data_IF_616438593449
#
_entry.id   IF_616438593449
#
_cell.length_a   1.000
_cell.length_b   1.000
_cell.length_c   1.000
_cell.angle_alpha   90.00
_cell.angle_beta   90.00
_cell.angle_gamma   90.00
#
_symmetry.space_group_name_H-M   'P 1'
#
loop_
_entity.id
_entity.type
_entity.pdbx_description
1 polymer ?
#
# COMPACT_ATOMS: atom_id res chain seq x y z
N UNK A 1 -3.74 -8.19 19.14
CA UNK A 1 -2.60 -7.95 20.08
C UNK A 1 -1.53 -8.27 19.08
N UNK A 2 -0.31 -7.44 18.71
CA UNK A 2 1.02 -7.90 18.00
C UNK A 2 1.74 -9.22 18.69
N UNK A 3 1.84 -9.95 17.61
CA UNK A 3 2.13 -10.99 18.02
C UNK A 3 4.16 -10.63 17.24
N UNK A 4 4.93 -10.59 18.33
CA UNK A 4 5.81 -10.10 18.49
C UNK A 4 7.29 -11.80 17.24
N UNK A 5 6.49 -12.69 17.69
CA UNK A 5 7.60 -13.80 17.00
C UNK A 5 7.21 -13.72 15.64
N UNK A 6 6.44 -13.23 15.15
CA UNK A 6 6.25 -12.85 13.84
C UNK A 6 6.71 -11.51 13.71
N UNK A 7 6.48 -10.69 14.08
CA UNK A 7 7.61 -9.03 13.88
C UNK A 7 9.26 -9.53 13.91
N UNK A 8 9.61 -10.25 14.87
CA UNK A 8 11.05 -10.50 15.02
C UNK A 8 11.62 -11.41 13.95
N UNK A 9 10.99 -12.17 13.55
CA UNK A 9 11.10 -13.14 12.35
C UNK A 9 11.36 -12.01 10.91
N UNK A 10 10.01 -11.58 10.79
CA UNK A 10 10.08 -10.51 9.42
C UNK A 10 11.00 -9.74 9.46
N UNK A 11 11.75 -8.93 10.77
CA UNK A 11 12.40 -7.98 11.01
C UNK A 11 14.06 -9.09 10.68
N UNK A 12 13.96 -9.50 10.76
CA UNK A 12 15.31 -10.30 11.02
C UNK A 12 15.69 -10.85 9.53
N UNK A 13 14.09 -11.61 9.02
CA UNK A 13 14.46 -11.91 7.25
C UNK A 13 14.62 -10.79 6.60
N UNK A 14 14.09 -9.39 6.85
CA UNK A 14 14.01 -8.70 5.82
C UNK A 14 15.67 -7.58 6.53
N UNK A 15 15.78 -7.56 7.59
CA UNK A 15 16.90 -7.18 7.93
C UNK A 15 16.87 -5.69 8.59
N UNK A 16 15.84 -5.20 9.03
CA UNK A 16 15.06 -3.80 9.27
C UNK A 16 16.12 -3.73 10.04
N UNK A 17 16.73 -2.01 9.58
CA UNK A 17 17.33 -1.15 10.72
C UNK A 17 16.25 -0.51 11.62
N UNK A 18 16.85 -0.15 12.69
CA UNK A 18 16.23 -0.28 13.98
C UNK A 18 15.17 1.38 13.56
N UNK A 19 15.38 2.47 13.04
CA UNK A 19 14.19 3.02 12.47
C UNK A 19 13.16 2.36 11.90
N UNK A 20 13.25 1.34 10.47
CA UNK A 20 12.49 0.78 10.02
C UNK A 20 11.38 -0.35 10.65
N UNK A 21 11.94 -0.83 11.80
CA UNK A 21 11.44 -1.47 12.73
C UNK A 21 10.31 -1.09 13.81
N UNK A 22 10.56 0.13 14.47
CA UNK A 22 10.03 1.29 15.06
C UNK A 22 8.88 2.01 14.12
N UNK A 23 9.22 2.02 12.60
CA UNK A 23 7.76 2.65 11.68
C UNK A 23 7.13 1.42 12.28
N UNK A 24 7.56 0.48 11.66
CA UNK A 24 6.02 -1.53 11.65
C UNK A 24 5.83 -1.13 13.00
N UNK A 25 6.45 -1.32 13.77
CA UNK A 25 5.80 -1.53 15.82
C UNK A 25 4.72 -0.46 15.66
N UNK A 26 5.31 0.81 15.12
CA UNK A 26 4.07 1.72 15.81
C UNK A 26 3.01 2.19 14.79
N UNK A 27 2.89 1.42 13.63
CA UNK A 27 1.79 1.38 12.84
C UNK A 27 0.76 -0.16 12.78
N UNK A 28 1.83 -0.96 13.90
CA UNK A 28 0.98 -2.02 14.16
C UNK A 28 0.46 -2.10 15.43
N UNK A 29 1.09 -0.68 16.60
CA UNK A 29 -0.23 -0.36 17.91
C UNK A 29 -1.02 0.23 17.33
N UNK A 30 -0.71 1.10 17.00
CA UNK A 30 -2.28 1.94 15.95
C UNK A 30 -3.49 1.02 15.39
N UNK A 31 -2.77 0.02 14.28
CA UNK A 31 -3.88 -0.98 13.93
C UNK A 31 -4.52 -1.28 14.92
N UNK A 32 -3.58 -2.40 16.00
CA UNK A 32 -4.66 -3.07 16.21
C UNK A 32 -5.55 -2.24 18.04
N UNK A 33 -5.37 -1.45 18.17
CA UNK A 33 -5.77 -0.16 19.08
C UNK A 33 -7.10 0.62 18.39
N UNK A 34 -7.33 0.57 17.32
CA UNK A 34 -8.17 0.72 16.16
C UNK A 34 -9.59 -0.22 16.45
N UNK A 35 -8.01 -1.24 15.62
CA UNK A 35 -9.52 -2.49 15.78
C UNK A 35 -10.49 -2.94 17.07
N UNK A 36 -9.83 -2.70 18.27
CA UNK A 36 -10.09 -2.83 19.56
C UNK A 36 -11.22 -1.85 19.82
N UNK A 37 -11.00 -0.36 18.85
CA UNK A 37 -12.03 0.34 19.29
C UNK A 37 -13.33 0.12 18.56
N UNK A 38 -13.57 -0.26 17.37
CA UNK A 38 -14.19 -0.33 16.41
C UNK A 38 -15.09 -1.48 16.85
N UNK A 39 -14.24 -2.37 17.55
CA UNK A 39 -15.72 -3.61 18.38
C UNK A 39 -16.31 -3.32 19.63
N UNK A 40 -15.56 -1.78 20.03
CA UNK A 40 -16.49 -1.26 21.30
C UNK A 40 -17.13 -0.34 20.94
N UNK A 41 -17.23 0.52 19.80
CA UNK A 41 -18.44 1.24 19.56
C UNK A 41 -19.19 0.89 18.00
N UNK A 42 -20.76 0.87 18.49
CA UNK A 42 -21.84 0.96 18.22
C UNK A 42 -21.97 1.69 16.73
N UNK A 43 -20.74 2.75 16.91
CA UNK A 43 -21.29 4.42 16.05
C UNK A 43 -20.82 4.08 14.28
N UNK A 44 -21.82 3.67 13.73
CA UNK A 44 -21.93 4.07 12.18
C UNK A 44 -20.83 5.28 11.96
N UNK A 45 -19.73 5.21 11.53
CA UNK A 45 -18.89 6.16 10.83
C UNK A 45 -17.97 5.37 10.41
N UNK A 46 -17.98 5.00 8.94
CA UNK A 46 -17.30 4.48 7.79
C UNK A 46 -15.95 5.11 7.68
N UNK A 47 -15.15 5.46 9.04
CA UNK A 47 -13.80 6.13 8.78
C UNK A 47 -12.74 5.38 8.22
N UNK A 48 -12.52 5.68 7.45
CA UNK A 48 -10.82 5.30 6.43
C UNK A 48 -10.07 5.17 7.66
N UNK A 49 -9.39 4.22 7.89
CA UNK A 49 -7.89 4.07 8.84
C UNK A 49 -6.95 4.81 7.87
N UNK A 50 -6.76 5.60 7.91
CA UNK A 50 -5.33 6.66 7.11
C UNK A 50 -4.01 6.53 8.67
N UNK A 51 -2.75 6.38 7.70
CA UNK A 51 -1.94 6.39 8.58
C UNK A 51 -1.14 6.89 8.10
N UNK A 52 0.25 7.77 8.31
CA UNK A 52 1.17 8.44 7.79
C UNK A 52 2.49 8.23 8.06
N UNK A 53 3.35 7.38 7.92
CA UNK A 53 4.76 7.58 8.11
C UNK A 53 5.71 8.56 7.73
N UNK A 54 5.99 9.09 8.24
CA UNK A 54 7.04 10.34 7.75
C UNK A 54 8.69 9.83 8.29
N UNK A 55 8.95 9.39 6.74
CA UNK A 55 10.24 8.76 6.63
C UNK A 55 10.68 8.90 5.73
N UNK A 56 12.31 9.34 5.64
CA UNK A 56 12.88 10.56 4.81
C UNK A 56 13.60 9.13 3.84
N UNK A 57 13.84 10.18 2.53
CA UNK A 57 13.77 9.58 1.60
C UNK A 57 15.32 8.81 1.33
N UNK A 58 15.33 7.49 1.15
CA UNK A 58 16.34 6.47 1.20
C UNK A 58 17.05 6.17 2.50
N UNK A 59 15.68 6.24 3.72
CA UNK A 59 15.90 5.41 5.10
C UNK A 59 15.39 3.69 4.28
N UNK A 60 14.85 3.80 4.09
CA UNK A 60 14.15 2.21 3.68
C UNK A 60 12.55 1.97 3.24
N UNK A 61 11.67 2.78 2.71
CA UNK A 61 10.51 3.20 2.82
C UNK A 61 9.98 1.57 2.09
N UNK A 62 10.35 1.14 1.58
CA UNK A 62 10.11 -0.24 0.64
C UNK A 62 10.41 -0.88 1.75
N UNK A 63 11.10 -1.01 2.67
CA UNK A 63 10.99 -2.31 3.29
C UNK A 63 10.32 -2.26 4.26
N UNK A 64 9.95 -0.60 4.86
CA UNK A 64 8.82 -0.68 5.69
C UNK A 64 7.87 -0.92 5.16
N UNK A 65 7.31 -0.80 3.58
CA UNK A 65 5.96 -1.65 3.33
C UNK A 65 5.84 -2.90 3.33
N UNK A 66 7.56 -3.85 2.22
CA UNK A 66 7.75 -4.91 2.94
C UNK A 66 7.05 -5.48 4.12
N UNK A 67 8.06 -5.19 5.21
CA UNK A 67 7.75 -5.56 6.21
C UNK A 67 5.94 -5.79 7.03
N UNK A 68 5.22 -4.40 7.02
CA UNK A 68 3.89 -3.93 6.82
C UNK A 68 3.26 -5.39 6.47
N UNK A 69 3.37 -5.17 4.94
CA UNK A 69 2.81 -6.04 4.22
C UNK A 69 2.79 -7.65 4.82
N UNK A 70 4.16 -8.10 4.61
CA UNK A 70 4.54 -9.25 5.15
C UNK A 70 3.68 -9.44 6.79
N UNK A 71 3.67 -8.84 7.40
CA UNK A 71 3.07 -9.38 8.46
C UNK A 71 1.29 -9.11 8.57
N UNK A 72 0.67 -8.16 7.89
CA UNK A 72 -0.64 -8.20 7.35
C UNK A 72 -1.34 -9.67 7.39
N UNK A 73 -0.43 -9.77 6.03
CA UNK A 73 -0.77 -11.35 5.30
C UNK A 73 -0.43 -12.57 5.88
N UNK A 74 0.88 -12.42 7.50
CA UNK A 74 0.88 -13.61 7.84
C UNK A 74 0.00 -14.05 9.29
N UNK A 75 -0.18 -12.76 9.86
CA UNK A 75 -0.96 -12.21 11.19
C UNK A 75 -2.30 -12.28 10.94
N UNK A 76 -2.64 -11.51 10.15
CA UNK A 76 -4.32 -10.71 9.67
C UNK A 76 -5.10 -11.40 8.40
N UNK A 77 -3.80 -12.30 7.87
CA UNK A 77 -4.52 -13.18 6.63
C UNK A 77 -5.01 -12.14 5.44
N UNK A 78 -4.69 -10.93 5.50
CA UNK A 78 -4.68 -10.27 4.44
C UNK A 78 -4.22 -10.44 3.03
N UNK A 79 -5.04 -10.97 2.35
CA UNK A 79 -4.46 -10.74 0.44
C UNK A 79 -4.59 -10.06 -0.21
N UNK A 80 -5.22 -8.87 -0.03
CA UNK A 80 -4.80 -7.96 -1.61
C UNK A 80 -4.49 -6.53 -0.77
N UNK A 81 -3.34 -6.39 -1.54
CA UNK A 81 -2.48 -5.23 -1.08
C UNK A 81 -1.95 -4.12 -2.34
N UNK A 82 -2.54 -2.96 -2.50
CA UNK A 82 -1.88 -2.40 -3.97
C UNK A 82 -1.10 -1.15 -2.83
N UNK A 83 0.36 -1.17 -3.88
CA UNK A 83 1.05 0.25 -3.91
C UNK A 83 0.70 0.97 -4.89
N UNK A 84 0.81 2.23 -4.27
CA UNK A 84 0.31 3.48 -5.18
C UNK A 84 1.75 4.13 -5.34
N UNK A 85 2.26 4.18 -6.53
CA UNK A 85 3.44 5.09 -7.16
C UNK A 85 3.29 6.15 -7.32
N UNK A 86 3.83 7.01 -7.27
CA UNK A 86 3.54 9.06 -8.18
C UNK A 86 3.34 9.01 -9.89
N UNK A 87 4.58 7.67 -10.13
CA UNK A 87 4.98 7.75 -11.80
C UNK A 87 5.31 6.46 -12.28
N UNK A 88 5.43 6.22 -13.20
CA UNK A 88 6.18 4.87 -13.85
C UNK A 88 7.62 4.65 -13.46
N UNK A 89 8.24 5.41 -13.30
CA UNK A 89 9.66 4.63 -12.60
C UNK A 89 9.69 4.20 -11.62
N UNK A 90 9.00 4.85 -10.45
CA UNK A 90 8.92 4.56 -9.28
C UNK A 90 8.50 2.94 -9.03
N UNK A 91 7.32 2.98 -10.21
CA UNK A 91 6.74 1.78 -10.08
C UNK A 91 7.14 0.51 -10.46
N UNK A 92 8.21 0.73 -11.79
CA UNK A 92 8.92 0.03 -12.06
C UNK A 92 10.47 -0.91 -11.17
N UNK A 93 10.66 0.36 -9.96
CA UNK A 93 11.57 0.26 -9.11
C UNK A 93 10.69 -0.45 -8.03
N UNK A 94 9.57 -0.42 -7.85
CA UNK A 94 9.04 -1.05 -7.63
C UNK A 94 8.60 -2.69 -7.36
N UNK A 95 7.85 -2.60 -8.57
CA UNK A 95 7.63 -4.28 -9.48
C UNK A 95 9.10 -4.78 -9.25
N UNK A 96 10.30 -4.32 -8.89
CA UNK A 96 11.55 -4.79 -9.02
C UNK A 96 11.96 -5.15 -7.61
N UNK A 97 11.70 -4.87 -6.47
CA UNK A 97 11.99 -4.86 -5.41
C UNK A 97 11.20 -5.96 -4.87
N UNK A 98 9.63 -6.44 -5.27
CA UNK A 98 9.27 -7.61 -4.94
C UNK A 98 8.95 -8.51 -5.94
N UNK A 99 9.61 -8.68 -7.20
CA UNK A 99 10.26 -9.55 -8.22
C UNK A 99 11.16 -10.80 -7.68
N UNK A 100 11.07 -12.31 -8.08
CA UNK A 100 12.25 -12.81 -7.81
C UNK A 100 13.03 -12.71 -8.79
N UNK A 101 14.44 -13.04 -8.70
CA UNK A 101 15.57 -13.12 -9.25
C UNK A 101 16.02 -11.71 -10.23
N UNK A 102 15.50 -10.81 -9.37
CA UNK A 102 15.74 -9.30 -9.07
C UNK A 102 17.11 -8.34 -8.50
N UNK A 103 17.70 -8.06 -9.17
CA UNK A 103 18.60 -6.93 -8.07
C UNK A 103 18.13 -6.34 -6.81
N UNK A 104 18.20 -6.58 -5.65
CA UNK A 104 18.02 -5.68 -4.70
C UNK A 104 16.43 -6.06 -3.82
N UNK A 105 15.86 -7.04 -4.57
CA UNK A 105 14.80 -7.94 -4.52
C UNK A 105 14.50 -8.10 -2.65
N UNK A 106 13.01 -7.80 -2.57
CA UNK A 106 12.58 -8.49 -1.15
C UNK A 106 12.30 -9.44 -1.49
N UNK A 107 11.78 -9.96 -2.22
CA UNK A 107 10.65 -11.30 -2.32
C UNK A 107 11.02 -12.71 -1.62
N UNK A 108 12.49 -12.73 -1.85
CA UNK A 108 12.75 -13.83 -1.13
C UNK A 108 13.39 -13.58 0.46
N UNK A 109 13.58 -12.07 0.63
CA UNK A 109 13.22 -11.67 2.38
C UNK A 109 11.82 -12.01 2.94
N UNK A 110 10.98 -12.20 2.22
CA UNK A 110 9.28 -12.39 2.94
C UNK A 110 9.27 -13.85 3.85
N UNK A 111 8.60 -13.66 4.54
CA UNK A 111 8.44 -14.77 5.34
C UNK A 111 7.14 -15.57 4.84
N UNK A 112 6.39 -14.80 3.99
CA UNK A 112 5.45 -15.59 3.45
C UNK A 112 5.93 -16.01 1.88
N UNK A 113 4.98 -17.11 1.19
CA UNK A 113 5.34 -16.73 -0.19
C UNK A 113 4.96 -15.68 -0.99
N UNK A 114 6.04 -15.38 -2.09
CA UNK A 114 6.26 -14.03 -2.49
C UNK A 114 4.84 -13.57 -3.42
N UNK A 115 4.43 -12.25 -3.33
CA UNK A 115 2.87 -11.77 -3.36
C UNK A 115 2.90 -12.18 -5.19
N UNK A 116 1.99 -12.70 -5.85
CA UNK A 116 1.64 -12.52 -6.81
C UNK A 116 1.13 -10.80 -7.09
N UNK A 117 2.24 -10.43 -8.52
CA UNK A 117 2.57 -8.93 -8.82
C UNK A 117 1.54 -8.90 -9.66
N UNK A 118 0.54 -7.83 -9.98
CA UNK A 118 -0.43 -7.31 -10.64
C UNK A 118 -0.07 -6.24 -10.91
N UNK A 119 0.14 -5.86 -12.36
CA UNK A 119 0.52 -4.35 -13.04
C UNK A 119 -0.47 -4.19 -14.21
N UNK A 120 -0.24 -3.02 -14.80
CA UNK A 120 -1.19 -2.84 -16.20
C UNK A 120 -0.92 -4.10 -16.82
N UNK A 121 0.03 -4.48 -17.31
CA UNK A 121 0.70 -5.56 -18.39
C UNK A 121 -0.44 -7.08 -18.24
N UNK A 122 -0.64 -6.97 -17.01
CA UNK A 122 -1.19 -8.31 -16.67
C UNK A 122 -2.48 -8.52 -15.93
N UNK A 123 -3.08 -7.21 -15.33
CA UNK A 123 -4.24 -7.20 -14.76
C UNK A 123 -5.14 -7.92 -15.33
N UNK A 124 -5.77 -7.93 -17.17
CA UNK A 124 -6.68 -8.17 -17.60
C UNK A 124 -6.72 -9.98 -17.59
N UNK A 125 -5.17 -10.32 -17.92
CA UNK A 125 -4.76 -11.79 -18.02
C UNK A 125 -4.67 -13.00 -16.75
N UNK A 126 -4.54 -12.21 -15.65
CA UNK A 126 -4.32 -12.72 -14.55
C UNK A 126 -6.15 -13.25 -13.71
N UNK A 127 -5.64 -14.12 -13.12
CA UNK A 127 -7.32 -14.77 -12.14
C UNK A 127 -6.52 -14.22 -10.96
N UNK A 128 -7.83 -13.65 -10.48
CA UNK A 128 -7.37 -12.54 -8.84
C UNK A 128 -8.06 -12.92 -7.96
N UNK A 129 -9.23 -14.25 -8.25
CA UNK A 129 -9.98 -14.87 -7.93
C UNK A 129 -9.41 -15.72 -6.39
N UNK A 130 -8.08 -16.06 -6.63
CA UNK A 130 -7.20 -17.03 -5.48
C UNK A 130 -7.23 -16.50 -3.85
N UNK A 131 -8.34 -17.01 -3.27
CA UNK A 131 -7.86 -16.13 -2.07
C UNK A 131 -7.12 -16.98 -1.15
N UNK A 132 -5.88 -17.84 -1.67
CA UNK A 132 -4.91 -18.38 -0.75
C UNK A 132 -3.50 -17.34 -0.98
N UNK A 133 -3.52 -17.06 -2.21
CA UNK A 133 -2.51 -16.23 -2.92
C UNK A 133 -2.67 -14.89 -2.35
N UNK A 134 -1.84 -13.75 -1.71
CA UNK A 134 -1.42 -12.77 -1.53
C UNK A 134 -1.22 -12.02 -2.88
N UNK A 135 -1.76 -11.11 -2.99
CA UNK A 135 -2.04 -10.24 -4.21
C UNK A 135 -1.44 -8.88 -4.02
N UNK A 136 -0.20 -8.49 -4.88
CA UNK A 136 0.12 -7.28 -4.98
C UNK A 136 0.26 -6.21 -6.03
N UNK A 137 -1.36 -5.63 -6.21
CA UNK A 137 -1.23 -4.51 -7.27
C UNK A 137 -0.30 -3.46 -7.34
N UNK A 138 0.56 -3.08 -8.45
CA UNK A 138 1.65 -1.85 -8.11
C UNK A 138 0.99 -1.07 -9.47
N UNK A 139 0.24 -0.15 -9.20
CA UNK A 139 -0.37 1.02 -10.26
C UNK A 139 0.63 2.45 -9.57
N UNK A 140 0.47 3.20 -11.01
CA UNK A 140 0.62 4.73 -10.81
C UNK A 140 -0.76 5.46 -10.45
N UNK A 141 -0.91 6.26 -9.88
CA UNK A 141 -2.05 7.59 -9.65
C UNK A 141 -2.75 7.52 -10.84
N UNK A 142 -2.25 7.73 -11.86
CA UNK A 142 -2.94 7.88 -13.88
C UNK A 142 -3.57 7.32 -13.96
N UNK A 143 -2.88 5.55 -13.58
CA UNK A 143 -3.66 4.68 -14.14
C UNK A 143 -4.89 4.14 -13.04
N UNK A 144 -4.99 4.91 -12.00
CA UNK A 144 -6.39 4.81 -11.72
C UNK A 144 -7.50 5.95 -11.67
N UNK A 145 -6.45 7.28 -12.23
CA UNK A 145 -7.47 8.03 -12.45
C UNK A 145 -7.70 8.63 -13.55
N UNK A 146 -7.36 7.76 -14.62
CA UNK A 146 -7.34 7.87 -16.26
C UNK A 146 -8.92 7.40 -16.45
N UNK A 147 -9.87 8.55 -16.83
CA UNK A 147 -11.04 8.92 -17.33
C UNK A 147 -11.30 10.34 -17.27
N UNK A 148 -11.64 10.46 -18.41
CA UNK A 148 -11.99 11.77 -19.02
C UNK A 148 -10.70 13.14 -19.27
N UNK A 149 -10.46 13.32 -20.42
CA UNK A 149 -9.57 14.96 -20.59
C UNK A 149 -8.99 14.61 -22.03
N UNK A 150 -9.65 14.85 -22.74
CA UNK A 150 -9.50 15.96 -24.34
C UNK A 150 -8.51 16.22 -25.17
N UNK A 151 -7.42 14.84 -24.98
CA UNK A 151 -6.42 14.89 -26.11
C UNK A 151 -6.16 13.28 -26.27
N UNK A 152 -7.37 12.59 -26.61
CA UNK A 152 -7.33 10.86 -26.89
C UNK A 152 -6.82 10.92 -28.02
N UNK A 153 -5.38 10.39 -28.21
CA UNK A 153 -4.94 9.74 -29.26
C UNK A 153 -5.26 8.38 -29.40
N UNK A 154 -5.75 7.51 -30.34
CA UNK A 154 -6.12 5.94 -30.51
C UNK A 154 -5.68 5.11 -29.25
N UNK A 155 -4.75 4.96 -28.44
CA UNK A 155 -4.84 4.51 -27.42
C UNK A 155 -5.26 4.86 -26.15
N UNK A 156 -6.37 5.75 -26.32
CA UNK A 156 -6.68 6.26 -24.77
C UNK A 156 -8.20 5.10 -24.36
N UNK A 157 -8.83 4.59 -25.17
CA UNK A 157 -9.89 3.66 -24.59
C UNK A 157 -9.23 2.49 -24.13
N UNK A 158 -8.51 2.08 -24.38
CA UNK A 158 -7.27 0.77 -23.60
C UNK A 158 -7.35 1.21 -22.50
N UNK A 159 -6.80 2.11 -22.27
CA UNK A 159 -6.19 2.66 -20.99
C UNK A 159 -7.26 3.32 -19.58
N UNK A 160 -8.28 3.87 -20.27
CA UNK A 160 -9.36 4.48 -19.79
C UNK A 160 -10.37 3.19 -19.07
N UNK A 161 -10.83 2.18 -20.42
CA UNK A 161 -11.35 1.31 -19.89
C UNK A 161 -10.76 0.12 -18.98
N UNK A 162 -9.30 0.45 -19.14
CA UNK A 162 -8.51 -0.35 -17.82
C UNK A 162 -8.83 0.59 -16.63
N UNK A 163 -8.99 1.49 -16.14
CA UNK A 163 -8.50 2.39 -15.05
C UNK A 163 -10.32 2.63 -14.44
N UNK A 164 -11.56 1.68 -15.36
CA UNK A 164 -12.37 1.57 -14.69
C UNK A 164 -12.61 0.16 -14.34
N UNK A 165 -12.25 -0.55 -15.15
CA UNK A 165 -12.41 -1.91 -14.31
C UNK A 165 -11.08 -2.42 -13.32
N UNK A 166 -10.07 -1.83 -13.09
CA UNK A 166 -9.30 -1.44 -11.89
C UNK A 166 -10.19 -1.16 -11.09
N UNK A 167 -10.18 0.25 -10.93
CA UNK A 167 -11.15 0.39 -9.76
C UNK A 167 -12.12 -0.41 -9.22
N UNK A 168 -13.21 -0.70 -10.10
CA UNK A 168 -14.00 -1.64 -9.34
C UNK A 168 -13.84 -2.57 -9.42
N UNK A 169 -12.97 -3.31 -9.82
CA UNK A 169 -12.64 -4.60 -9.48
C UNK A 169 -12.10 -4.55 -8.01
N UNK A 170 -10.63 -2.99 -7.62
CA UNK A 170 -10.18 -3.13 -6.19
C UNK A 170 -11.04 -2.92 -5.24
N UNK A 171 -12.00 -2.00 -5.49
CA UNK A 171 -13.38 -1.45 -4.85
C UNK A 171 -14.25 -1.97 -4.14
N UNK A 172 -14.16 -4.19 -4.71
CA UNK A 172 -14.75 -4.64 -3.97
C UNK A 172 -14.28 -5.81 -3.05
N UNK A 173 -12.58 -5.42 -2.94
CA UNK A 173 -11.95 -5.99 -2.32
C UNK A 173 -12.07 -5.54 -0.87
N UNK A 174 -12.47 -6.73 0.13
CA UNK A 174 -13.10 -5.99 1.79
C UNK A 174 -12.40 -5.94 2.04
N UNK A 175 -10.74 -6.73 2.15
CA UNK A 175 -9.25 -6.88 2.95
C UNK A 175 -8.43 -5.69 2.24
N UNK A 176 -8.66 -5.21 1.35
CA UNK A 176 -7.66 -3.73 0.72
C UNK A 176 -6.70 -3.20 1.54
N UNK A 177 -5.82 -3.15 1.08
CA UNK A 177 -4.54 -2.26 2.24
C UNK A 177 -3.81 -1.51 1.02
N UNK A 178 -4.12 -0.35 1.37
CA UNK A 178 -3.57 0.94 -0.12
C UNK A 178 -2.23 1.29 0.78
N UNK A 179 -1.03 1.54 0.40
CA UNK A 179 0.28 1.84 0.55
C UNK A 179 0.76 2.76 -0.52
N UNK A 180 0.47 4.00 -0.35
CA UNK A 180 0.68 5.78 -0.97
C UNK A 180 1.74 5.81 -0.86
N UNK A 181 2.87 5.28 -1.71
CA UNK A 181 4.25 5.77 -1.34
C UNK A 181 4.53 7.12 -2.17
N UNK A 182 5.23 8.08 -1.82
CA UNK A 182 5.33 9.58 -1.70
C UNK A 182 3.92 10.02 -1.26
N UNK A 183 3.74 9.92 -0.44
CA UNK A 183 1.94 10.64 0.02
C UNK A 183 1.71 12.08 0.21
N UNK A 184 2.89 12.70 0.00
CA UNK A 184 3.34 14.23 0.05
C UNK A 184 2.46 14.70 -1.43
N UNK A 185 2.50 14.47 -2.69
CA UNK A 185 2.18 14.06 -3.80
C UNK A 185 0.69 13.81 -3.97
N UNK A 186 0.11 13.61 -3.42
CA UNK A 186 -1.02 12.97 -3.27
C UNK A 186 -2.58 13.80 -2.70
N UNK A 187 -1.83 14.98 -1.96
CA UNK A 187 -3.06 16.14 -1.74
C UNK A 187 -4.14 17.03 -2.45
N UNK A 188 -4.10 16.43 -3.49
CA UNK A 188 -5.24 16.96 -4.80
C UNK A 188 -6.39 16.04 -4.40
N UNK A 189 -7.36 17.04 -4.72
CA UNK A 189 -8.26 16.82 -4.48
C UNK A 189 -9.40 15.42 -5.19
N UNK A 190 -8.39 15.27 -6.56
CA UNK A 190 -8.84 13.96 -7.79
C UNK A 190 -8.36 13.01 -6.84
N UNK A 191 -6.49 13.09 -6.51
CA UNK A 191 -6.11 12.14 -5.90
C UNK A 191 -6.70 11.35 -4.87
N UNK A 192 -7.51 12.28 -3.61
CA UNK A 192 -7.61 11.88 -2.58
C UNK A 192 -9.02 11.07 -2.97
N UNK A 193 -9.69 11.24 -3.63
CA UNK A 193 -10.85 10.98 -4.03
C UNK A 193 -10.97 9.60 -4.71
N UNK A 194 -10.12 9.56 -5.67
CA UNK A 194 -9.79 8.64 -6.30
C UNK A 194 -8.92 7.15 -5.44
N UNK A 195 -8.22 7.44 -4.75
CA UNK A 195 -7.68 7.62 -3.45
C UNK A 195 -8.83 6.04 -2.50
N UNK A 196 -9.37 7.27 -1.44
CA UNK A 196 -10.84 7.06 -0.59
C UNK A 196 -12.36 6.49 -1.62
N UNK A 197 -12.31 6.51 -3.01
CA UNK A 197 -13.97 5.85 -3.53
C UNK A 197 -13.31 4.22 -3.63
N UNK A 198 -12.38 3.44 -2.90
CA UNK A 198 -11.76 2.26 -3.41
C UNK A 198 -11.92 1.67 -1.80
N UNK A 199 -12.83 2.23 -1.10
CA UNK A 199 -12.98 1.93 0.60
C UNK A 199 -11.87 1.04 1.16
N UNK A 200 -10.47 1.38 1.05
CA UNK A 200 -9.73 0.27 1.55
C UNK A 200 -9.90 0.17 2.91
N UNK A 201 -9.70 -1.17 3.41
CA UNK A 201 -9.49 -1.28 5.13
C UNK A 201 -8.48 -0.56 5.67
N UNK A 202 -7.15 -0.01 4.88
CA UNK A 202 -6.43 0.71 5.33
C UNK A 202 -5.97 1.48 4.18
N UNK A 203 -5.53 2.90 4.54
CA UNK A 203 -4.84 3.39 3.56
C UNK A 203 -2.97 3.58 4.79
N UNK A 204 -2.59 3.54 4.05
CA UNK A 204 -0.78 3.81 5.19
C UNK A 204 -0.10 4.35 3.93
N UNK A 205 0.02 6.02 4.22
CA UNK A 205 1.23 6.93 4.02
C UNK A 205 2.73 7.11 4.10
N UNK A 206 3.52 6.81 2.86
CA UNK A 206 4.70 7.21 3.28
C UNK A 206 5.38 7.98 2.22
N UNK A 207 6.43 8.99 3.42
CA UNK A 207 6.71 10.10 2.84
C UNK A 207 7.87 10.73 3.56
N UNK A 208 8.90 11.33 2.88
CA UNK A 208 9.71 12.20 3.72
C UNK A 208 8.95 13.66 4.09
N UNK A 209 8.10 14.00 3.13
CA UNK A 209 7.68 15.34 3.57
C UNK A 209 6.56 15.58 3.77
N UNK A 210 5.37 15.31 4.76
CA UNK A 210 4.42 15.52 4.72
C UNK A 210 4.00 17.00 4.31
N UNK A 211 2.86 16.85 3.64
CA UNK A 211 2.04 17.88 3.22
C UNK A 211 1.47 18.97 4.36
N UNK A 212 1.75 20.32 4.28
CA UNK A 212 0.79 20.89 5.38
C UNK A 212 -0.11 21.00 5.68
N UNK A 213 -1.34 20.11 4.73
CA UNK A 213 -2.76 20.40 5.24
C UNK A 213 -2.67 18.49 6.01
N UNK A 214 -1.81 18.02 6.10
CA UNK A 214 -1.96 16.53 6.64
C UNK A 214 -2.21 16.85 8.49
N UNK A 215 -3.61 16.36 8.28
CA UNK A 215 -3.88 16.15 9.57
C UNK A 215 -2.72 15.61 10.85
N UNK A 216 -2.05 16.27 11.71
CA UNK A 216 -1.10 15.84 12.96
C UNK A 216 -1.14 14.55 13.18
N UNK A 217 -2.73 14.36 13.61
CA UNK A 217 -3.16 12.84 14.08
C UNK A 217 -2.72 11.99 13.05
N UNK A 218 -2.70 12.17 12.02
CA UNK A 218 -2.88 10.81 10.65
C UNK A 218 -1.00 10.54 11.00
N UNK A 219 -0.30 11.38 11.10
CA UNK A 219 1.35 11.56 11.43
C UNK A 219 1.33 10.97 12.42
N UNK A 220 1.84 8.92 12.56
CA UNK A 220 1.90 8.19 13.43
C UNK A 220 3.29 8.00 13.80
N UNK A 221 3.77 8.30 12.80
CA UNK A 221 5.29 8.00 12.66
C UNK A 221 6.74 9.18 12.01
N UNK A 222 7.25 9.80 13.00
CA UNK A 222 8.68 10.41 12.30
C UNK A 222 9.48 10.27 12.35
N UNK A 223 10.64 10.12 11.59
CA UNK A 223 12.22 9.56 11.53
C UNK A 223 12.92 10.77 10.73
N UNK A 224 12.73 11.78 11.15
CA UNK A 224 14.23 12.81 10.20
C UNK A 224 15.67 12.41 9.95
N UNK A 225 15.98 13.06 8.81
CA UNK A 225 17.30 12.55 8.01
C UNK A 225 18.29 12.97 8.96
#
# INVERSE_FOLDING_TARGET
MINQTILDNISKKLELRQPNKEAVQTFLEHYYNSEKLSDRRLDNFNKLSEYILSVATGVGKTYIIAAILNYLAEAEKITNFLIVAPGKIIREKTINNFSLNKPNSLADKLTIKPPHIIDIKNFHTVKTTDKNSVKLFIFTVQSLTQAKGKTARKTSNYDEVLGKSLREHLSKLDDLVIFADEHHLYYGERFSEAIRELKPKILIGLTGTPHEKTPTKEIIFEYPL
#
